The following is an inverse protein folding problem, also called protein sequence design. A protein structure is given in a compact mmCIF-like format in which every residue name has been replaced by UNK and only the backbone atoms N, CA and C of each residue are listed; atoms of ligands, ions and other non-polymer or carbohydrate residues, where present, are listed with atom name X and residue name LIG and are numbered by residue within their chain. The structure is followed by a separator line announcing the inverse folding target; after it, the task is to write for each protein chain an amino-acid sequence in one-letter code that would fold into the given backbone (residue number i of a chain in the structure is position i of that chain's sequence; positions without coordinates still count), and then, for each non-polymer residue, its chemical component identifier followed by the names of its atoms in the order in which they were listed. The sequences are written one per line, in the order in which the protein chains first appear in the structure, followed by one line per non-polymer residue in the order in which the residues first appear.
data_IF_438811175262
#
_entry.id   IF_438811175262
#
_cell.length_a   1.000
_cell.length_b   1.000
_cell.length_c   1.000
_cell.angle_alpha   90.00
_cell.angle_beta   90.00
_cell.angle_gamma   90.00
#
_symmetry.space_group_name_H-M   'P 1'
#
loop_
_entity.id
_entity.type
_entity.pdbx_description
1 polymer ?
#
# COMPACT_ATOMS: atom_id res chain seq x y z
N UNK A 1 -5.58 17.45 -3.18
CA UNK A 1 -5.47 16.69 -4.28
C UNK A 1 -6.24 17.42 -5.32
N UNK A 2 -5.76 17.67 -6.43
CA UNK A 2 -6.70 18.09 -7.38
C UNK A 2 -7.04 16.60 -8.34
N UNK A 3 -7.89 17.42 -9.41
CA UNK A 3 -8.52 15.99 -10.56
C UNK A 3 -7.02 15.52 -11.30
N UNK A 4 -6.56 16.71 -11.78
CA UNK A 4 -5.41 16.02 -12.60
C UNK A 4 -4.32 14.95 -11.68
N UNK A 5 -3.73 15.06 -10.95
CA UNK A 5 -3.01 14.25 -9.95
C UNK A 5 -3.97 12.65 -9.77
N UNK A 6 -5.50 13.15 -9.12
CA UNK A 6 -6.32 12.19 -8.61
C UNK A 6 -6.39 11.24 -10.23
N UNK A 7 -6.32 11.42 -11.36
CA UNK A 7 -6.23 11.04 -12.54
C UNK A 7 -5.07 10.42 -12.64
N UNK A 8 -3.69 10.58 -12.85
CA UNK A 8 -2.57 9.94 -12.34
C UNK A 8 -2.91 8.61 -12.04
N UNK A 9 -2.37 8.67 -10.62
CA UNK A 9 -3.06 7.88 -9.63
C UNK A 9 -3.65 6.76 -9.93
N UNK A 10 -4.95 6.90 -10.14
CA UNK A 10 -6.14 6.35 -10.77
C UNK A 10 -5.12 5.23 -12.07
N UNK A 11 -4.87 6.06 -12.99
CA UNK A 11 -4.29 5.61 -14.35
C UNK A 11 -2.94 4.53 -13.70
N UNK A 12 -2.26 4.83 -12.40
CA UNK A 12 -1.36 4.33 -12.09
C UNK A 12 -1.48 2.65 -11.46
N UNK A 13 -2.72 3.18 -10.68
CA UNK A 13 -3.00 2.17 -10.00
C UNK A 13 -3.27 1.00 -11.28
N UNK A 14 -4.47 1.45 -12.06
CA UNK A 14 -5.41 0.55 -13.09
C UNK A 14 -3.89 -0.03 -14.05
N UNK A 15 -2.88 0.14 -14.06
CA UNK A 15 -1.81 0.00 -14.85
C UNK A 15 -0.55 -0.84 -14.15
N UNK A 16 -0.77 -1.06 -12.98
CA UNK A 16 0.31 -1.87 -12.24
C UNK A 16 -0.75 -2.56 -11.72
N UNK A 17 -2.05 -2.98 -11.08
CA UNK A 17 -2.68 -3.88 -10.77
C UNK A 17 -3.74 -4.64 -11.14
N UNK A 18 -4.06 -6.02 -10.62
CA UNK A 18 -5.05 -6.83 -11.46
C UNK A 18 -6.31 -6.57 -10.56
N UNK A 19 -7.22 -5.74 -10.74
CA UNK A 19 -8.23 -4.94 -9.89
C UNK A 19 -9.64 -6.05 -11.07
N UNK A 20 -10.43 -6.00 -10.05
CA UNK A 20 -12.03 -6.67 -10.36
C UNK A 20 -12.72 -5.85 -11.18
N UNK A 21 -12.19 -4.14 -11.10
CA UNK A 21 -12.89 -3.01 -11.54
C UNK A 21 -12.00 -1.84 -11.36
N UNK A 22 -12.07 -0.80 -12.40
CA UNK A 22 -11.01 0.09 -12.51
C UNK A 22 -11.13 1.36 -11.55
N UNK A 23 -10.23 2.15 -10.97
CA UNK A 23 -10.31 3.27 -10.44
C UNK A 23 -10.39 4.67 -11.13
N UNK A 24 -10.82 5.07 -10.59
CA UNK A 24 -11.23 6.74 -11.74
C UNK A 24 -10.96 7.77 -10.74
N UNK A 25 -10.72 9.13 -11.06
CA UNK A 25 -10.43 10.29 -10.65
C UNK A 25 -11.42 10.83 -9.28
N UNK A 26 -12.52 10.08 -9.24
CA UNK A 26 -13.92 10.60 -8.49
C UNK A 26 -13.35 9.35 -7.45
N UNK A 27 -13.31 8.51 -7.40
CA UNK A 27 -12.89 7.56 -6.24
C UNK A 27 -11.72 8.20 -5.30
N UNK A 28 -10.68 8.12 -6.24
CA UNK A 28 -9.60 8.63 -5.77
C UNK A 28 -9.83 10.24 -4.72
N UNK A 29 -10.36 10.81 -5.20
CA UNK A 29 -10.49 12.53 -5.06
C UNK A 29 -11.64 11.82 -3.46
N UNK A 30 -12.28 11.07 -3.47
CA UNK A 30 -13.61 10.58 -2.19
C UNK A 30 -12.65 10.31 -1.03
N UNK A 31 -11.39 9.51 -1.26
CA UNK A 31 -10.77 8.80 -0.48
C UNK A 31 -9.32 9.42 -0.25
N UNK A 32 -9.04 10.99 -0.86
CA UNK A 32 -7.59 11.95 -1.28
C UNK A 32 -6.26 11.65 -0.01
N UNK A 33 -7.22 11.83 1.09
CA UNK A 33 -6.90 11.53 2.65
C UNK A 33 -5.75 10.20 2.47
N UNK A 34 -6.33 8.81 2.30
CA UNK A 34 -5.80 8.12 2.34
C UNK A 34 -4.38 7.81 1.50
N UNK A 35 -4.33 8.33 0.30
CA UNK A 35 -3.27 8.54 -0.79
C UNK A 35 -1.56 9.05 -0.57
N UNK A 36 -1.07 8.24 -0.44
CA UNK A 36 0.26 8.99 -0.42
C UNK A 36 1.36 8.90 -1.44
N UNK A 37 1.87 9.70 -1.92
CA UNK A 37 2.39 9.64 -3.92
C UNK A 37 3.81 10.78 -3.63
N UNK A 38 4.31 10.55 -4.58
CA UNK A 38 5.91 10.83 -4.57
C UNK A 38 5.49 11.42 -6.40
N UNK A 39 6.14 13.04 -6.62
CA UNK A 39 6.16 13.62 -8.12
C UNK A 39 7.67 13.62 -8.02
N UNK A 40 8.10 13.33 -9.39
CA UNK A 40 8.82 14.24 -10.34
C UNK A 40 8.73 15.06 -11.42
N UNK A 41 8.64 16.64 -10.90
CA UNK A 41 8.05 17.49 -11.38
C UNK A 41 6.37 17.30 -11.43
N UNK A 42 5.92 17.08 -12.60
CA UNK A 42 4.56 16.43 -13.23
C UNK A 42 4.39 15.13 -13.58
N UNK A 43 5.50 14.35 -13.32
CA UNK A 43 5.05 12.42 -13.18
C UNK A 43 5.14 12.14 -11.58
N UNK A 44 4.21 11.21 -11.92
CA UNK A 44 3.60 10.60 -10.88
C UNK A 44 4.76 9.46 -10.91
N UNK A 45 5.61 9.39 -9.70
CA UNK A 45 6.57 8.05 -9.61
C UNK A 45 6.41 7.21 -8.78
N UNK A 46 5.46 7.24 -7.86
CA UNK A 46 4.66 6.09 -7.11
C UNK A 46 3.33 6.36 -6.10
N UNK A 47 2.30 5.72 -5.76
CA UNK A 47 1.51 5.97 -4.97
C UNK A 47 0.75 4.85 -4.04
N UNK A 48 0.08 4.94 -3.01
CA UNK A 48 -0.03 4.11 -2.53
C UNK A 48 -1.24 4.62 -1.35
N UNK A 49 -2.01 3.68 -0.92
CA UNK A 49 -3.44 3.62 -0.08
C UNK A 49 -3.04 2.98 1.41
N UNK A 50 -3.62 4.27 2.02
CA UNK A 50 -3.26 3.46 3.60
C UNK A 50 -4.27 3.73 4.08
N UNK A 51 -5.35 2.84 4.36
CA UNK A 51 -6.46 3.11 5.15
C UNK A 51 -6.97 2.25 6.39
N UNK A 52 -7.48 2.79 7.29
CA UNK A 52 -8.38 2.29 8.27
C UNK A 52 -8.94 0.98 8.36
N UNK A 53 -8.77 0.02 8.86
CA UNK A 53 -9.52 -1.10 8.71
C UNK A 53 -10.11 -1.10 10.27
N UNK A 54 -9.47 -0.86 11.43
CA UNK A 54 -9.92 -0.92 12.69
C UNK A 54 -8.88 0.02 13.62
N UNK A 55 -9.36 0.79 14.98
CA UNK A 55 -8.63 1.33 15.38
C UNK A 55 -7.29 1.41 15.73
N UNK A 56 -6.87 0.10 15.73
CA UNK A 56 -5.53 -0.43 16.19
C UNK A 56 -4.92 -0.91 14.48
N UNK A 57 -5.31 -0.99 13.53
CA UNK A 57 -4.83 -1.89 12.31
C UNK A 57 -5.68 -1.12 11.00
N UNK A 58 -4.32 -1.13 10.35
CA UNK A 58 -4.56 -0.46 8.91
C UNK A 58 -4.11 -1.46 7.90
N UNK A 59 -4.18 -0.83 6.69
CA UNK A 59 -4.06 -1.38 5.38
C UNK A 59 -3.31 -0.62 4.32
N UNK A 60 -2.31 -1.36 4.04
CA UNK A 60 -1.74 -1.05 2.76
C UNK A 60 -2.50 -1.39 1.51
N UNK A 61 -2.93 -0.77 0.54
CA UNK A 61 -3.34 -0.66 -0.93
C UNK A 61 -2.78 -0.25 -2.39
N UNK A 62 -2.62 -1.10 -3.08
CA UNK A 62 -2.34 -0.36 -4.36
C UNK A 62 -1.09 -0.02 -4.53
N UNK A 63 -0.40 -0.50 -3.97
CA UNK A 63 1.00 0.08 -4.04
C UNK A 63 1.53 -0.10 -5.41
N UNK A 64 1.99 1.26 -6.16
CA UNK A 64 2.34 1.40 -7.57
C UNK A 64 3.52 1.83 -7.61
N UNK A 65 4.34 1.52 -8.26
CA UNK A 65 5.65 2.72 -9.11
C UNK A 65 5.49 2.64 -10.57
N UNK A 66 5.65 3.79 -11.08
CA UNK A 66 5.75 4.13 -12.21
C UNK A 66 6.93 2.88 -13.16
N UNK A 67 6.51 2.59 -14.03
CA UNK A 67 8.21 1.69 -15.15
C UNK A 67 9.57 2.08 -14.77
N UNK A 68 9.27 3.69 -15.24
CA UNK A 68 10.42 4.17 -15.31
C UNK A 68 10.89 4.32 -14.36
N UNK A 69 10.67 4.28 -13.10
CA UNK A 69 11.47 4.45 -11.73
C UNK A 69 11.46 3.14 -11.09
N UNK A 70 11.37 1.97 -11.37
CA UNK A 70 11.62 0.92 -11.08
C UNK A 70 13.35 0.58 -10.70
N UNK A 71 13.50 0.01 -9.55
CA UNK A 71 14.23 -0.73 -9.24
C UNK A 71 15.47 0.37 -8.12
N UNK A 72 14.79 1.80 -7.96
CA UNK A 72 15.61 2.82 -7.61
C UNK A 72 14.80 3.08 -5.42
N UNK A 73 14.19 1.80 -4.76
CA UNK A 73 13.71 1.96 -3.93
C UNK A 73 12.39 2.65 -3.55
N UNK A 74 11.94 3.03 -4.45
CA UNK A 74 10.25 3.76 -4.39
C UNK A 74 9.34 2.70 -3.47
N UNK A 75 9.51 1.39 -3.65
CA UNK A 75 8.30 1.32 -3.35
C UNK A 75 8.56 1.11 -1.73
N UNK A 76 9.95 0.58 -1.15
CA UNK A 76 10.60 0.81 -0.07
C UNK A 76 10.16 2.01 0.84
N UNK A 77 10.25 3.26 -0.23
CA UNK A 77 9.77 4.47 0.67
C UNK A 77 8.55 4.35 0.76
N UNK A 78 7.86 4.08 -0.67
CA UNK A 78 5.73 3.72 -0.16
C UNK A 78 5.53 3.53 1.04
N UNK A 79 6.36 2.22 1.20
CA UNK A 79 6.03 0.98 2.25
C UNK A 79 6.28 2.25 3.86
N UNK A 80 7.47 2.28 3.94
CA UNK A 80 7.96 3.03 5.05
C UNK A 80 7.12 4.79 5.58
N UNK A 81 6.60 5.61 4.08
CA UNK A 81 5.45 6.75 4.12
C UNK A 81 4.50 6.13 5.16
N UNK A 82 4.06 4.58 4.55
CA UNK A 82 2.73 4.26 5.03
C UNK A 82 2.71 3.72 6.34
N UNK A 83 4.14 3.31 6.61
CA UNK A 83 3.95 2.97 8.51
C UNK A 83 3.89 4.61 8.90
N UNK A 84 4.73 5.70 8.49
CA UNK A 84 4.69 6.79 9.58
C UNK A 84 3.25 7.20 9.44
N UNK A 85 2.77 6.83 8.50
CA UNK A 85 1.02 7.69 8.43
C UNK A 85 0.06 7.18 9.11
N UNK A 86 0.36 5.61 9.00
CA UNK A 86 -0.73 4.77 9.86
C UNK A 86 -0.22 4.87 11.55
N UNK A 87 1.02 5.13 11.79
CA UNK A 87 2.10 4.89 13.04
C UNK A 87 1.20 6.71 13.85
N UNK A 88 1.43 7.35 12.79
CA UNK A 88 0.86 8.99 13.53
C UNK A 88 -0.63 8.74 13.67
N UNK A 89 -1.36 8.30 13.19
CA UNK A 89 -2.81 8.02 13.45
C UNK A 89 -3.21 6.74 14.90
N UNK A 90 -2.17 6.47 15.17
CA UNK A 90 -2.25 5.42 16.19
C UNK A 90 -2.40 3.93 15.95
N UNK A 91 -2.10 3.69 14.48
CA UNK A 91 -2.22 2.59 13.86
C UNK A 91 -1.22 1.20 15.09
N UNK A 92 -1.10 -0.17 15.29
CA UNK A 92 -0.37 -0.79 16.14
C UNK A 92 0.37 -2.25 14.73
N UNK A 93 -0.76 -2.14 14.09
CA UNK A 93 -0.52 -3.25 13.18
C UNK A 93 -0.78 -2.68 11.75
N UNK A 94 0.10 -3.17 11.04
CA UNK A 94 0.12 -2.27 9.32
C UNK A 94 -0.07 -3.71 8.49
N UNK A 95 -1.15 -3.58 7.22
CA UNK A 95 -1.22 -5.00 7.03
C UNK A 95 -1.27 -4.85 5.66
N UNK A 96 -1.30 -6.37 4.61
CA UNK A 96 -1.59 -5.98 3.12
C UNK A 96 -1.69 -7.39 2.78
N UNK A 97 -2.21 -7.63 1.86
CA UNK A 97 -3.06 -8.68 0.96
C UNK A 97 -2.19 -8.90 -0.47
N UNK A 98 -1.24 -9.52 -0.82
CA UNK A 98 -0.48 -9.95 -1.61
C UNK A 98 -1.12 -11.42 -2.31
N UNK A 99 -1.18 -11.43 -3.60
CA UNK A 99 -1.84 -12.40 -4.20
C UNK A 99 -0.38 -13.53 -4.36
N UNK A 100 -0.56 -15.01 -4.31
CA UNK A 100 0.40 -15.60 -3.56
C UNK A 100 0.31 -16.24 -5.53
N UNK A 101 2.21 -16.00 -5.27
CA UNK A 101 2.93 -16.04 -6.44
C UNK A 101 3.05 -14.65 -7.07
N UNK A 102 2.77 -13.73 -6.30
CA UNK A 102 3.67 -12.19 -6.41
C UNK A 102 4.78 -12.08 -5.96
N UNK A 103 5.43 -12.41 -6.54
CA UNK A 103 7.23 -12.76 -6.13
C UNK A 103 7.62 -11.22 -5.17
N UNK A 104 7.40 -10.18 -6.86
CA UNK A 104 7.95 -9.17 -6.37
C UNK A 104 7.23 -8.38 -5.19
N UNK A 105 5.87 -8.55 -4.71
CA UNK A 105 5.25 -7.94 -3.79
C UNK A 105 5.57 -8.66 -2.43
N UNK A 106 5.63 -10.04 -3.00
CA UNK A 106 6.13 -10.97 -1.95
C UNK A 106 7.70 -9.88 -1.11
N UNK A 107 8.67 -10.13 -1.73
CA UNK A 107 10.03 -9.55 -1.38
C UNK A 107 10.12 -8.77 -0.88
N UNK A 108 9.50 -7.15 -1.50
CA UNK A 108 9.39 -6.38 -1.19
C UNK A 108 8.58 -5.95 0.43
N UNK A 109 7.82 -6.53 0.87
CA UNK A 109 7.09 -6.47 2.23
C UNK A 109 7.85 -7.34 3.07
N UNK A 110 8.73 -8.38 2.43
CA UNK A 110 9.48 -9.16 3.19
C UNK A 110 10.34 -8.32 4.21
N UNK A 111 10.74 -7.82 2.81
CA UNK A 111 12.66 -6.63 3.16
C UNK A 111 12.03 -5.77 4.26
N UNK A 112 10.51 -5.18 4.16
CA UNK A 112 10.60 -4.28 5.10
C UNK A 112 10.12 -4.87 6.62
N UNK A 113 10.33 -6.47 6.96
CA UNK A 113 10.03 -6.59 7.92
C UNK A 113 8.19 -7.18 8.22
N UNK A 114 7.58 -7.52 7.32
CA UNK A 114 6.36 -7.89 7.39
C UNK A 114 6.39 -10.03 7.15
N UNK A 115 5.45 -10.23 7.53
CA UNK A 115 5.18 -12.04 7.75
C UNK A 115 4.06 -11.92 7.14
N UNK A 116 4.14 -13.16 6.69
CA UNK A 116 2.66 -13.77 5.95
C UNK A 116 2.17 -14.48 7.51
N UNK A 117 0.87 -14.33 7.62
CA UNK A 117 0.35 -15.14 8.31
C UNK A 117 -0.84 -15.67 8.24
N UNK A 118 -1.42 -15.49 7.08
CA UNK A 118 -2.69 -16.70 6.73
C UNK A 118 -2.75 -16.21 4.80
N UNK A 119 -3.29 -17.48 4.87
CA UNK A 119 -3.24 -18.09 3.29
C UNK A 119 -4.61 -18.53 2.84
N UNK A 120 -5.65 -17.71 2.04
CA UNK A 120 -7.25 -18.20 1.95
C UNK A 120 -7.33 -17.91 0.47
N UNK A 121 -8.47 -18.53 0.22
CA UNK A 121 -8.87 -18.39 -1.16
C UNK A 121 -9.95 -17.27 -1.56
N UNK A 122 -9.49 -16.46 -2.07
CA UNK A 122 -10.25 -15.17 -2.42
C UNK A 122 -11.46 -15.33 -3.65
N UNK A 123 -12.94 -15.46 -3.16
CA UNK A 123 -14.02 -15.52 -3.94
C UNK A 123 -14.28 -14.45 -5.30
N UNK A 124 -14.06 -13.37 -4.34
CA UNK A 124 -13.99 -12.26 -5.03
C UNK A 124 -13.16 -11.76 -6.28
N UNK A 125 -11.58 -12.34 -6.16
CA UNK A 125 -10.93 -12.35 -7.10
C UNK A 125 -10.76 -13.62 -7.79
N UNK A 126 -10.99 -14.52 -7.47
CA UNK A 126 -10.84 -16.06 -7.71
C UNK A 126 -9.08 -16.37 -7.66
N UNK A 127 -8.70 -16.16 -6.54
CA UNK A 127 -7.45 -16.53 -6.80
C UNK A 127 -6.94 -16.91 -5.06
N UNK A 128 -5.70 -17.39 -4.77
CA UNK A 128 -5.19 -17.42 -3.82
C UNK A 128 -4.59 -16.09 -3.23
N UNK A 129 -4.97 -15.77 -1.79
CA UNK A 129 -4.20 -14.62 -1.49
C UNK A 129 -3.55 -14.52 -0.03
N UNK A 130 -2.72 -13.87 0.04
CA UNK A 130 -1.82 -14.17 1.65
C UNK A 130 -2.04 -12.68 2.23
N UNK A 131 -2.63 -13.18 4.11
CA UNK A 131 -2.33 -11.41 4.61
C UNK A 131 -1.13 -11.49 4.86
N UNK A 132 -0.44 -10.56 4.80
CA UNK A 132 1.22 -10.00 5.28
C UNK A 132 1.05 -9.09 6.57
N UNK A 133 1.48 -9.30 7.64
CA UNK A 133 1.61 -8.11 8.60
C UNK A 133 2.67 -7.46 9.58
N UNK A 134 2.95 -6.63 10.31
CA UNK A 134 4.14 -6.27 10.59
C UNK A 134 3.52 -5.36 11.82
N UNK A 135 4.29 -5.45 12.98
CA UNK A 135 4.07 -5.09 14.26
C UNK A 135 4.65 -3.06 14.13
N UNK A 136 3.82 -2.28 13.99
CA UNK A 136 4.19 -0.71 13.62
C UNK A 136 4.34 0.28 14.72
N UNK A 137 3.62 -0.13 16.01
CA UNK A 137 3.57 0.36 17.52
C UNK A 137 4.55 0.71 17.80
N UNK A 138 4.51 1.75 18.73
CA UNK A 138 5.74 1.99 19.42
C UNK A 138 5.95 0.52 20.54
N UNK A 139 6.73 0.17 21.12
CA UNK A 139 6.89 -0.95 21.85
C UNK A 139 7.01 0.22 23.43
N UNK A 140 6.58 -0.14 24.50
CA UNK A 140 7.23 0.36 25.48
C UNK A 140 8.40 0.59 25.81
N UNK A 141 9.34 1.29 26.69
CA UNK A 141 10.23 1.34 26.69
C UNK A 141 10.28 0.15 28.43
N UNK A 142 10.98 -1.34 28.04
CA UNK A 142 11.06 -1.55 29.25
C UNK A 142 12.15 -1.28 29.88
N UNK A 143 11.88 -0.89 31.56
CA UNK A 143 12.62 -0.65 32.18
C UNK A 143 13.43 -1.20 32.72
N UNK A 144 14.86 -1.64 32.56
CA UNK A 144 15.67 -2.20 33.17
C UNK A 144 15.24 -2.82 34.34
#
# INVERSE_FOLDING_TARGET
MNRLLATKIANLINDRNQLNGEYDADRILQHGENYIYELDGNVLVACVEVRKVQWYQWEICHLSVNPDYERKGNAARMIQSAEDRARERGAKILQCTIRVGNDRSERAFAKQGYEKKICFYNDKTENYVAVWQKAIGQRPVRKA
#
